data_IF_966801117832
#
_entry.id   IF_966801117832
#
_cell.length_a   1.000
_cell.length_b   1.000
_cell.length_c   1.000
_cell.angle_alpha   90.00
_cell.angle_beta   90.00
_cell.angle_gamma   90.00
#
_symmetry.space_group_name_H-M   'P 1'
#
loop_
_entity.id
_entity.type
_entity.pdbx_description
1 polymer ?
#
# COMPACT_ATOMS: atom_id res chain seq x y z
N UNK A 1 6.36 -14.04 -1.77
CA UNK A 1 7.64 -14.00 -0.18
C UNK A 1 6.94 -13.43 0.58
N UNK A 2 6.36 -14.33 1.72
CA UNK A 2 6.00 -13.37 3.14
C UNK A 2 6.71 -12.10 3.57
N UNK A 3 6.64 -11.27 2.99
CA UNK A 3 7.72 -9.95 3.41
C UNK A 3 7.32 -9.38 5.43
N UNK A 4 8.15 -10.58 6.11
CA UNK A 4 7.75 -10.67 7.09
C UNK A 4 8.51 -9.52 8.04
N UNK A 5 7.77 -8.42 8.30
CA UNK A 5 8.59 -6.98 9.06
C UNK A 5 9.99 -7.75 10.10
N UNK A 6 10.70 -7.66 10.21
CA UNK A 6 11.50 -8.04 11.40
C UNK A 6 11.29 -7.52 13.01
N UNK A 7 10.56 -7.64 13.92
CA UNK A 7 10.44 -7.37 14.93
C UNK A 7 11.59 -6.69 16.06
N UNK A 8 11.91 -5.65 16.12
CA UNK A 8 13.01 -5.18 16.92
C UNK A 8 11.89 -4.46 18.50
N UNK A 9 12.97 -4.86 19.30
CA UNK A 9 12.32 -3.82 20.10
C UNK A 9 13.49 -2.18 20.23
N UNK A 10 13.02 -1.18 20.78
CA UNK A 10 13.10 0.08 21.29
C UNK A 10 14.49 0.32 21.66
N UNK A 11 15.07 -1.09 22.58
CA UNK A 11 15.80 -0.83 23.40
C UNK A 11 17.13 -1.76 22.25
N UNK A 12 16.91 -2.48 21.84
CA UNK A 12 18.23 -3.16 20.83
C UNK A 12 18.08 -2.24 19.70
N UNK A 13 17.34 -1.65 18.93
CA UNK A 13 17.07 -0.58 18.40
C UNK A 13 18.31 0.69 18.37
N UNK A 14 18.32 1.00 19.85
CA UNK A 14 19.37 1.98 20.39
C UNK A 14 20.49 1.71 20.90
N UNK A 15 20.89 0.49 20.84
CA UNK A 15 22.18 -0.25 21.30
C UNK A 15 22.78 -0.52 19.81
N UNK A 16 21.84 -0.89 18.66
CA UNK A 16 22.44 -1.51 17.63
C UNK A 16 22.48 -0.51 16.49
N UNK A 17 22.07 0.68 16.30
CA UNK A 17 21.23 1.78 15.61
C UNK A 17 22.23 1.58 14.00
N UNK A 18 23.06 1.83 14.13
CA UNK A 18 24.23 1.76 12.88
C UNK A 18 23.78 0.48 12.21
N UNK A 19 23.64 -0.57 13.02
CA UNK A 19 23.77 -2.15 12.23
C UNK A 19 22.56 -2.26 11.61
N UNK A 20 21.62 -1.43 12.17
CA UNK A 20 19.89 -2.07 12.07
C UNK A 20 19.94 -0.87 10.87
N UNK A 21 20.34 0.36 10.38
CA UNK A 21 20.28 0.89 9.02
C UNK A 21 20.93 0.53 8.08
N UNK A 22 22.53 -0.42 8.22
CA UNK A 22 23.04 -1.03 7.13
C UNK A 22 22.54 -1.73 6.77
N UNK A 23 22.13 -2.72 7.80
CA UNK A 23 20.61 -3.59 7.36
C UNK A 23 19.65 -3.38 6.37
N UNK A 24 18.84 -1.92 6.72
CA UNK A 24 17.72 -1.59 5.89
C UNK A 24 18.46 -1.28 4.65
N UNK A 25 19.73 -0.60 4.62
CA UNK A 25 19.78 0.01 3.03
C UNK A 25 20.43 -0.73 2.48
N UNK A 26 21.45 -1.47 2.80
CA UNK A 26 22.19 -2.75 1.86
C UNK A 26 21.52 -4.27 1.75
N UNK A 27 20.72 -4.38 2.63
CA UNK A 27 19.85 -5.83 2.80
C UNK A 27 18.52 -5.81 2.15
N UNK A 28 18.02 -4.59 2.05
CA UNK A 28 16.40 -4.51 1.85
C UNK A 28 16.06 -4.97 3.13
N UNK A 29 16.77 -4.86 4.34
CA UNK A 29 15.70 -5.56 5.65
C UNK A 29 14.37 -4.30 5.95
N UNK A 30 13.52 -4.55 6.82
CA UNK A 30 12.26 -4.05 7.11
C UNK A 30 12.05 -4.46 8.28
N UNK A 31 12.13 -3.69 9.20
CA UNK A 31 11.96 -3.58 11.05
C UNK A 31 10.56 -3.14 11.35
N UNK A 32 9.87 -3.87 12.36
CA UNK A 32 8.58 -3.46 12.95
C UNK A 32 9.26 -2.74 14.48
N UNK A 33 9.45 -1.88 14.49
CA UNK A 33 10.14 -0.89 15.98
C UNK A 33 8.99 -1.13 17.06
N UNK A 34 9.21 -1.89 18.30
CA UNK A 34 8.35 -2.45 19.35
C UNK A 34 8.31 -1.86 20.80
N UNK A 35 7.88 -0.79 21.33
CA UNK A 35 8.00 -0.46 22.50
C UNK A 35 6.93 -0.80 23.80
N UNK A 36 7.70 -1.77 24.45
CA UNK A 36 6.51 -2.57 25.77
C UNK A 36 5.83 -3.57 24.56
N UNK A 37 6.08 -4.30 24.07
CA UNK A 37 5.72 -5.07 22.82
C UNK A 37 4.41 -4.44 22.12
N UNK A 38 4.16 -3.22 22.16
CA UNK A 38 3.19 -2.52 21.26
C UNK A 38 3.74 -2.16 20.06
N UNK A 39 3.52 -1.93 18.73
CA UNK A 39 4.29 -1.45 17.77
C UNK A 39 4.45 -0.01 17.39
N UNK A 40 5.08 0.77 17.31
CA UNK A 40 5.24 2.25 17.12
C UNK A 40 5.93 2.72 16.32
N UNK A 41 6.41 1.89 15.54
CA UNK A 41 7.49 2.86 14.12
C UNK A 41 7.93 1.40 12.82
N UNK A 42 7.75 1.86 11.93
CA UNK A 42 8.46 0.96 11.36
C UNK A 42 9.61 1.91 10.31
N UNK A 43 10.86 0.53 10.10
CA UNK A 43 12.24 1.11 9.26
C UNK A 43 12.16 0.32 8.15
N UNK A 44 12.12 1.61 6.94
CA UNK A 44 12.19 0.93 5.45
C UNK A 44 13.65 1.69 5.08
N UNK A 45 13.68 0.87 4.14
CA UNK A 45 14.73 1.61 3.29
C UNK A 45 13.99 2.94 2.83
N UNK A 46 14.49 3.98 2.26
CA UNK A 46 13.94 4.82 1.75
C UNK A 46 13.44 4.94 0.49
N UNK A 47 13.74 4.43 -0.76
CA UNK A 47 13.20 3.60 -2.04
C UNK A 47 11.92 3.03 -1.59
N UNK A 48 11.62 2.21 -0.76
CA UNK A 48 10.58 1.80 -0.36
C UNK A 48 9.46 2.80 0.20
N UNK A 49 9.72 3.61 0.94
CA UNK A 49 9.29 4.65 1.35
C UNK A 49 8.53 5.88 0.54
N UNK A 50 9.53 6.06 -0.75
CA UNK A 50 9.12 6.74 -2.01
C UNK A 50 8.32 5.50 -2.91
N UNK A 51 8.36 4.40 -3.03
CA UNK A 51 7.25 3.77 -4.00
C UNK A 51 5.91 3.49 -3.00
N UNK A 52 5.64 3.63 -1.88
CA UNK A 52 4.82 3.27 -1.55
C UNK A 52 4.22 4.69 -0.56
N UNK A 53 4.38 5.51 -0.71
CA UNK A 53 4.36 7.09 0.21
C UNK A 53 4.86 8.31 -0.53
N UNK A 54 5.86 8.16 -1.23
CA UNK A 54 5.88 9.20 -1.98
C UNK A 54 5.32 9.36 -3.70
N UNK A 55 4.98 8.83 -3.97
CA UNK A 55 4.07 8.27 -5.15
C UNK A 55 2.47 9.12 -4.53
N UNK A 56 2.53 10.07 -3.87
CA UNK A 56 1.16 11.24 -3.86
C UNK A 56 0.11 10.78 -5.31
N UNK A 57 1.09 10.75 -6.08
CA UNK A 57 0.27 10.12 -7.38
C UNK A 57 -0.74 8.99 -7.43
N UNK A 58 -0.26 7.88 -6.89
CA UNK A 58 -0.73 6.82 -7.01
C UNK A 58 -2.12 5.97 -5.84
N UNK A 59 -2.43 6.87 -4.87
CA UNK A 59 -3.46 7.25 -4.67
C UNK A 59 -4.43 7.69 -5.67
N UNK A 60 -4.77 7.37 -6.45
CA UNK A 60 -6.10 7.97 -7.47
C UNK A 60 -7.25 8.22 -6.69
N UNK A 61 -7.32 9.00 -5.65
CA UNK A 61 -8.76 9.41 -5.13
C UNK A 61 -9.62 9.87 -6.00
N UNK A 62 -10.36 9.03 -6.53
CA UNK A 62 -11.27 9.07 -7.92
C UNK A 62 -11.89 10.55 -7.53
N UNK A 63 -11.65 11.46 -7.33
CA UNK A 63 -12.66 12.65 -7.82
C UNK A 63 -13.76 12.52 -8.15
N UNK A 64 -14.88 12.88 -7.40
CA UNK A 64 -16.33 13.09 -7.85
C UNK A 64 -16.71 12.93 -9.36
N UNK A 65 -15.54 13.66 -9.92
CA UNK A 65 -15.56 14.41 -11.25
C UNK A 65 -15.38 12.97 -12.25
N UNK A 66 -14.36 12.40 -11.83
CA UNK A 66 -13.43 11.00 -12.33
C UNK A 66 -14.64 10.45 -12.47
N UNK A 67 -15.24 9.94 -11.20
CA UNK A 67 -16.13 8.90 -10.48
C UNK A 67 -17.56 8.79 -11.68
N UNK A 68 -17.79 10.33 -12.12
CA UNK A 68 -18.76 10.49 -13.13
C UNK A 68 -18.49 10.04 -13.97
N UNK A 69 -17.42 10.09 -14.66
CA UNK A 69 -17.17 10.05 -15.88
C UNK A 69 -17.05 8.75 -16.06
N UNK A 70 -16.76 8.10 -15.33
CA UNK A 70 -16.87 6.29 -15.43
C UNK A 70 -18.54 6.13 -15.31
N UNK A 71 -19.09 6.30 -14.65
CA UNK A 71 -20.46 6.45 -14.85
C UNK A 71 -21.13 6.81 -15.71
N UNK A 72 -20.99 7.39 -16.53
CA UNK A 72 -21.05 7.88 -18.15
C UNK A 72 -20.92 6.89 -19.17
N UNK A 73 -19.30 6.45 -18.78
CA UNK A 73 -18.48 5.73 -19.74
C UNK A 73 -19.27 4.45 -19.59
N UNK A 74 -19.80 3.67 -18.58
CA UNK A 74 -20.37 2.52 -18.51
C UNK A 74 -21.30 2.51 -18.98
N UNK A 75 -22.23 3.90 -19.39
CA UNK A 75 -23.66 3.35 -19.38
C UNK A 75 -24.24 2.82 -20.84
N UNK A 76 -24.52 1.29 -20.64
CA UNK A 76 -24.93 0.26 -21.60
C UNK A 76 -26.20 1.22 -22.74
N UNK A 77 -25.45 0.82 -24.06
CA UNK A 77 -26.81 1.59 -24.69
C UNK A 77 -27.89 0.45 -24.38
N UNK A 78 -29.47 0.88 -25.18
CA UNK A 78 -30.46 0.47 -24.71
C UNK A 78 -30.51 -1.15 -25.14
N UNK A 79 -29.39 -1.36 -26.37
CA UNK A 79 -29.46 -2.76 -27.32
C UNK A 79 -28.80 -3.45 -25.99
N UNK A 80 -27.90 -2.66 -25.75
CA UNK A 80 -26.52 -3.95 -24.67
C UNK A 80 -27.35 -3.91 -23.13
N UNK A 81 -27.78 -3.29 -22.84
CA UNK A 81 -29.20 -3.50 -21.63
C UNK A 81 -30.22 -4.46 -21.84
N UNK A 82 -30.40 -4.44 -22.68
CA UNK A 82 -32.08 -5.55 -23.46
C UNK A 82 -30.74 -6.72 -23.35
N UNK A 83 -30.06 -6.72 -24.08
CA UNK A 83 -29.44 -7.98 -24.47
C UNK A 83 -28.53 -8.99 -22.58
N UNK A 84 -28.09 -7.92 -21.74
CA UNK A 84 -27.26 -8.07 -20.02
C UNK A 84 -28.72 -8.61 -19.48
N UNK A 85 -30.08 -7.96 -19.37
CA UNK A 85 -30.85 -8.56 -18.79
C UNK A 85 -31.73 -9.59 -19.19
N UNK A 86 -31.62 -9.95 -20.52
CA UNK A 86 -31.90 -11.52 -21.35
C UNK A 86 -30.89 -12.10 -20.71
N UNK A 87 -29.80 -12.20 -20.56
CA UNK A 87 -28.34 -13.07 -19.99
C UNK A 87 -28.49 -13.31 -18.46
N UNK A 88 -29.00 -12.21 -17.68
CA UNK A 88 -28.94 -12.16 -16.28
C UNK A 88 -30.67 -12.69 -15.92
N UNK A 89 -31.18 -12.73 -16.37
CA UNK A 89 -32.84 -13.40 -16.25
C UNK A 89 -32.77 -15.20 -16.73
N UNK A 90 -31.74 -15.43 -16.90
CA UNK A 90 -31.90 -17.29 -17.65
C UNK A 90 -30.61 -17.76 -16.46
#
# INVERSE_FOLDING_TARGET
>A
MDDMLQAITMLDLRKKIGQVIDRSIYNKDRFLIKRKDKAVAVLVPLEDYQLFIGDDSDIELYTNKRIRQFEKEDRLSTKEQAIANKLLAS
#
